data_IF_043291510361
#
_entry.id   IF_043291510361
#
_cell.length_a   1.000
_cell.length_b   1.000
_cell.length_c   1.000
_cell.angle_alpha   90.00
_cell.angle_beta   90.00
_cell.angle_gamma   90.00
#
_symmetry.space_group_name_H-M   'P 1'
#
loop_
_entity.id
_entity.type
_entity.pdbx_description
1 polymer ?
#
# COMPACT_ATOMS: atom_id res chain seq x y z
N UNK A 1 26.62 6.86 19.12
CA UNK A 1 26.23 8.12 19.01
C UNK A 1 26.23 8.70 20.75
N UNK A 2 26.56 10.00 20.98
CA UNK A 2 26.90 10.43 22.59
C UNK A 2 26.03 10.84 22.46
N UNK A 3 24.91 10.09 23.54
CA UNK A 3 24.22 11.52 23.98
C UNK A 3 24.60 12.05 25.41
N UNK A 4 24.21 13.45 25.01
CA UNK A 4 24.45 14.34 25.78
C UNK A 4 24.24 14.07 27.50
N UNK A 5 24.63 14.88 28.74
CA UNK A 5 24.41 14.16 29.90
C UNK A 5 22.88 14.68 30.35
N UNK A 6 22.38 15.46 29.18
CA UNK A 6 20.51 15.71 29.74
C UNK A 6 19.70 14.98 28.67
N UNK A 7 19.84 13.84 28.31
CA UNK A 7 19.29 13.30 27.16
C UNK A 7 17.88 12.32 28.14
N UNK A 8 16.45 12.70 27.45
CA UNK A 8 15.20 11.70 27.92
C UNK A 8 15.11 10.46 26.19
N UNK A 9 14.47 9.66 26.85
CA UNK A 9 14.82 8.34 25.62
C UNK A 9 13.08 8.53 25.59
N UNK A 10 12.37 8.15 24.39
CA UNK A 10 10.98 8.08 24.55
C UNK A 10 11.23 6.78 23.17
N UNK A 11 10.36 5.64 23.51
CA UNK A 11 10.35 4.52 22.52
C UNK A 11 9.34 3.77 22.04
N UNK A 12 8.89 4.41 20.76
CA UNK A 12 7.89 3.62 19.94
C UNK A 12 7.64 2.36 19.25
N UNK A 13 7.51 1.46 19.74
CA UNK A 13 7.47 -0.12 19.28
C UNK A 13 6.17 -0.18 18.35
N UNK A 14 6.20 -0.41 16.86
CA UNK A 14 5.03 -0.74 15.90
C UNK A 14 5.61 -1.89 15.34
N UNK A 15 4.43 -2.30 15.44
CA UNK A 15 4.73 -3.30 14.23
C UNK A 15 3.72 -2.84 12.74
N UNK A 16 5.07 -2.69 11.97
CA UNK A 16 4.90 -2.03 10.69
C UNK A 16 3.89 -3.19 9.73
N UNK A 17 2.98 -2.42 9.12
CA UNK A 17 1.75 -3.14 7.67
C UNK A 17 2.43 -2.05 7.08
N UNK A 18 1.84 -2.59 5.32
CA UNK A 18 1.34 -2.33 3.97
C UNK A 18 0.92 -0.62 4.19
N UNK A 19 0.11 -0.37 4.95
CA UNK A 19 -0.56 1.06 4.88
C UNK A 19 0.54 1.97 5.69
N UNK A 20 1.43 1.58 6.30
CA UNK A 20 2.41 2.77 7.21
C UNK A 20 3.43 3.33 5.86
N UNK A 21 3.72 2.25 4.85
CA UNK A 21 4.50 3.18 3.67
C UNK A 21 4.19 4.14 3.41
N UNK A 22 5.24 5.14 3.32
CA UNK A 22 5.41 6.40 3.07
C UNK A 22 5.04 7.33 4.19
N UNK A 23 4.31 6.73 5.28
CA UNK A 23 3.80 7.40 6.49
C UNK A 23 5.05 8.19 7.64
N UNK A 24 4.41 9.28 8.16
CA UNK A 24 5.93 10.29 8.68
C UNK A 24 5.64 9.96 10.05
N UNK A 25 6.72 9.63 10.72
CA UNK A 25 7.30 9.60 11.88
C UNK A 25 7.35 10.75 12.61
N UNK A 26 6.92 11.23 13.37
CA UNK A 26 7.52 12.76 14.12
C UNK A 26 8.24 12.27 15.84
N UNK A 27 8.95 12.61 16.18
CA UNK A 27 9.36 12.72 17.52
C UNK A 27 9.27 14.49 17.90
N UNK A 28 8.33 14.57 18.76
CA UNK A 28 8.21 15.94 19.48
C UNK A 28 8.40 15.88 20.81
N UNK A 29 9.14 16.68 21.13
CA UNK A 29 9.76 17.51 22.51
C UNK A 29 8.80 19.01 23.33
N UNK A 30 8.21 18.49 23.96
CA UNK A 30 7.85 19.91 24.62
C UNK A 30 8.05 20.20 26.32
N UNK A 31 8.28 21.32 26.47
CA UNK A 31 8.24 21.63 27.38
C UNK A 31 7.39 22.34 28.38
N UNK A 32 6.69 22.28 29.81
CA UNK A 32 5.65 22.54 30.34
C UNK A 32 5.91 24.17 30.63
N UNK A 33 6.75 24.15 31.07
CA UNK A 33 7.48 25.86 31.47
C UNK A 33 7.69 26.50 30.44
N UNK A 34 8.28 25.94 29.10
CA UNK A 34 7.86 27.04 27.72
C UNK A 34 6.71 26.49 26.46
N UNK A 35 6.00 26.78 26.80
CA UNK A 35 4.79 26.05 25.83
C UNK A 35 5.12 26.44 24.22
N UNK A 36 5.59 27.48 24.07
CA UNK A 36 5.64 28.05 22.92
C UNK A 36 6.76 27.64 22.20
N UNK A 37 7.84 27.00 23.04
CA UNK A 37 9.25 25.85 22.49
C UNK A 37 8.81 24.77 22.29
N UNK A 38 9.36 24.40 21.02
CA UNK A 38 9.37 22.70 20.93
C UNK A 38 9.81 22.36 19.86
N UNK A 39 11.03 21.28 19.93
CA UNK A 39 12.08 20.91 19.19
C UNK A 39 11.09 19.50 18.54
N UNK A 40 11.33 19.39 16.85
CA UNK A 40 10.36 17.71 16.68
C UNK A 40 11.74 17.65 15.56
N UNK A 41 11.76 16.30 15.13
CA UNK A 41 12.22 15.48 14.12
C UNK A 41 11.54 14.34 13.59
N UNK A 42 11.40 14.19 12.29
CA UNK A 42 10.61 13.91 11.50
C UNK A 42 11.34 12.67 10.32
N UNK A 43 11.17 11.60 10.47
CA UNK A 43 10.88 10.35 9.29
C UNK A 43 9.91 9.75 8.46
N UNK A 44 10.37 9.54 7.31
CA UNK A 44 9.16 9.31 6.19
C UNK A 44 9.61 7.58 6.79
N UNK A 45 8.64 6.98 6.51
CA UNK A 45 8.51 5.60 6.67
C UNK A 45 8.73 5.02 5.56
N UNK A 46 9.71 3.68 4.91
CA UNK A 46 9.99 2.77 3.96
C UNK A 46 9.52 1.25 4.19
N UNK A 47 8.44 1.04 4.05
CA UNK A 47 8.20 -0.23 4.27
C UNK A 47 7.93 -1.23 3.13
N UNK A 48 8.87 -2.51 3.37
CA UNK A 48 8.35 -3.14 1.95
C UNK A 48 7.61 -4.09 2.45
N UNK A 49 6.78 -4.44 1.64
CA UNK A 49 5.49 -5.47 1.93
C UNK A 49 5.63 -6.42 0.13
N UNK A 50 4.62 -7.18 0.19
CA UNK A 50 4.25 -8.22 -0.87
C UNK A 50 3.15 -7.94 -1.46
N UNK A 51 3.12 -7.95 -3.12
CA UNK A 51 2.25 -6.94 -3.73
C UNK A 51 0.82 -7.36 -3.27
N UNK A 52 -0.43 -6.52 -2.84
CA UNK A 52 -1.35 -6.33 -2.58
C UNK A 52 -2.02 -6.59 -3.88
N UNK A 53 -3.02 -7.42 -4.91
CA UNK A 53 -3.75 -7.48 -5.96
C UNK A 53 -5.24 -7.25 -5.77
N UNK A 54 -5.73 -6.41 -6.54
CA UNK A 54 -7.14 -6.47 -6.79
C UNK A 54 -7.38 -6.48 -8.26
N UNK A 55 -8.19 -7.24 -8.62
CA UNK A 55 -8.89 -7.55 -9.67
C UNK A 55 -10.48 -6.86 -9.85
N UNK A 56 -10.55 -6.10 -10.61
CA UNK A 56 -11.66 -5.51 -11.45
C UNK A 56 -11.89 -6.24 -12.34
N UNK A 57 -13.24 -6.14 -12.83
CA UNK A 57 -13.71 -6.29 -14.33
C UNK A 57 -15.01 -5.60 -14.71
N UNK A 58 -14.73 -5.30 -15.99
CA UNK A 58 -15.56 -3.97 -16.58
C UNK A 58 -16.04 -4.35 -18.19
N UNK A 59 -17.30 -4.49 -18.20
CA UNK A 59 -18.00 -4.52 -19.30
C UNK A 59 -19.22 -4.26 -19.30
N UNK A 60 -20.23 -5.05 -20.31
CA UNK A 60 -21.27 -4.85 -20.83
C UNK A 60 -22.18 -5.75 -19.64
N UNK A 61 -21.70 -6.29 -18.75
CA UNK A 61 -22.16 -7.24 -17.53
C UNK A 61 -22.23 -5.95 -15.88
N UNK A 62 -21.46 -4.70 -16.54
CA UNK A 62 -21.43 -4.00 -14.92
C UNK A 62 -19.86 -4.50 -14.51
N UNK A 63 -20.13 -3.37 -13.46
CA UNK A 63 -18.31 -3.60 -12.48
C UNK A 63 -18.41 -4.44 -11.93
N UNK A 64 -17.79 -5.51 -11.63
CA UNK A 64 -17.47 -6.69 -10.20
C UNK A 64 -16.07 -6.04 -9.67
N UNK A 65 -16.01 -6.37 -8.74
CA UNK A 65 -14.27 -6.07 -7.75
C UNK A 65 -14.48 -7.74 -7.04
N UNK A 66 -13.22 -7.87 -6.92
CA UNK A 66 -12.74 -9.14 -5.85
C UNK A 66 -13.01 -10.36 -6.40
N UNK A 67 -12.43 -10.63 -7.97
CA UNK A 67 -12.51 -12.06 -8.67
C UNK A 67 -13.68 -12.83 -8.40
N UNK A 68 -15.06 -12.83 -7.80
CA UNK A 68 -16.55 -13.03 -7.27
C UNK A 68 -17.62 -12.32 -8.12
N UNK A 69 -17.37 -11.24 -9.23
CA UNK A 69 -18.33 -11.05 -9.48
C UNK A 69 -18.27 -11.57 -10.66
N UNK A 70 -19.21 -12.62 -11.15
CA UNK A 70 -19.07 -12.86 -13.07
C UNK A 70 -21.18 -12.89 -12.67
N UNK A 71 -21.88 -12.39 -11.72
CA UNK A 71 -23.26 -12.59 -12.29
C UNK A 71 -23.37 -10.74 -12.80
N UNK A 72 -23.70 -10.78 -14.11
CA UNK A 72 -23.82 -9.61 -15.44
C UNK A 72 -23.57 -10.25 -16.16
N UNK A 73 -22.25 -11.24 -16.70
CA UNK A 73 -21.90 -11.61 -17.87
C UNK A 73 -22.76 -12.55 -18.66
N UNK A 74 -22.86 -12.98 -19.59
CA UNK A 74 -23.27 -14.53 -20.76
C UNK A 74 -22.49 -14.35 -21.71
N UNK A 75 -22.73 -15.86 -22.08
CA UNK A 75 -21.33 -16.30 -23.28
C UNK A 75 -22.14 -15.78 -24.40
N UNK A 76 -20.81 -14.85 -24.80
CA UNK A 76 -20.99 -13.72 -26.01
C UNK A 76 -20.54 -12.14 -25.77
N UNK A 77 -20.69 -12.41 -24.27
CA UNK A 77 -20.37 -10.85 -23.94
C UNK A 77 -18.94 -10.72 -23.59
N UNK A 78 -18.34 -9.67 -23.93
CA UNK A 78 -17.14 -8.90 -23.64
C UNK A 78 -16.58 -8.63 -22.61
N UNK A 79 -15.92 -8.73 -22.05
CA UNK A 79 -15.00 -8.15 -20.70
C UNK A 79 -13.49 -7.77 -20.72
N UNK A 80 -13.11 -6.92 -19.70
CA UNK A 80 -12.18 -6.24 -19.75
C UNK A 80 -11.72 -6.93 -17.89
N UNK A 81 -10.76 -7.42 -17.81
CA UNK A 81 -10.14 -8.04 -16.87
C UNK A 81 -9.06 -6.82 -16.57
N UNK A 82 -9.01 -6.09 -15.38
CA UNK A 82 -7.90 -4.79 -14.64
C UNK A 82 -7.82 -5.43 -13.56
N UNK A 83 -6.07 -5.65 -13.54
CA UNK A 83 -5.33 -5.83 -12.15
C UNK A 83 -4.67 -4.75 -11.61
N UNK A 84 -4.92 -4.04 -10.05
CA UNK A 84 -4.21 -3.07 -9.52
C UNK A 84 -3.51 -3.72 -8.35
N UNK A 85 -1.80 -3.28 -8.39
CA UNK A 85 -1.31 -3.96 -7.58
C UNK A 85 -0.75 -3.12 -6.74
N UNK A 86 -0.77 -2.87 -5.26
CA UNK A 86 0.20 -2.34 -4.40
C UNK A 86 1.12 -2.93 -3.44
N UNK A 87 2.75 -2.72 -3.89
CA UNK A 87 3.98 -3.38 -3.53
C UNK A 87 5.27 -2.08 -3.24
N UNK A 88 5.82 -2.70 -2.44
CA UNK A 88 6.78 -1.88 -2.22
C UNK A 88 8.29 -3.06 -1.47
N UNK A 89 9.40 -3.17 -2.79
CA UNK A 89 9.04 -2.81 -4.32
C UNK A 89 8.17 -2.93 -4.97
N UNK A 90 8.09 -1.80 -6.18
CA UNK A 90 7.15 -2.25 -7.41
C UNK A 90 6.77 -3.39 -7.67
N UNK A 91 5.75 -4.07 -8.23
CA UNK A 91 5.62 -5.12 -8.79
C UNK A 91 5.78 -5.40 -10.26
N UNK A 92 6.58 -6.69 -10.61
CA UNK A 92 6.67 -6.34 -12.32
C UNK A 92 6.60 -7.47 -13.02
N UNK A 93 5.94 -8.84 -12.12
CA UNK A 93 5.62 -9.62 -12.79
C UNK A 93 3.84 -10.07 -12.38
N UNK A 94 2.96 -9.89 -13.11
CA UNK A 94 1.69 -10.73 -12.87
C UNK A 94 1.37 -11.26 -13.98
N UNK A 95 0.74 -12.69 -13.23
CA UNK A 95 0.03 -13.71 -14.24
C UNK A 95 -1.68 -14.14 -13.89
N UNK A 96 -2.48 -14.09 -14.84
CA UNK A 96 -3.93 -13.97 -14.80
C UNK A 96 -4.23 -15.61 -14.77
N UNK A 97 -4.95 -16.15 -13.60
CA UNK A 97 -5.04 -17.58 -13.57
C UNK A 97 -6.62 -17.45 -13.52
N UNK A 98 -7.21 -18.42 -14.21
CA UNK A 98 -8.45 -18.95 -13.94
C UNK A 98 -8.81 -20.65 -14.37
N UNK A 99 -9.37 -21.02 -13.12
CA UNK A 99 -9.44 -22.04 -12.67
C UNK A 99 -8.07 -22.83 -12.56
N UNK A 100 -7.31 -22.26 -12.36
CA UNK A 100 -5.68 -22.72 -11.76
C UNK A 100 -5.15 -22.93 -12.84
N UNK A 101 -5.51 -21.96 -14.07
CA UNK A 101 -4.58 -22.31 -15.70
C UNK A 101 -4.17 -20.73 -15.73
N UNK A 102 -3.24 -20.76 -16.35
CA UNK A 102 -2.80 -19.28 -16.38
C UNK A 102 -3.10 -19.32 -17.65
N UNK A 103 -3.80 -17.89 -17.68
CA UNK A 103 -4.77 -17.53 -19.39
C UNK A 103 -3.30 -16.35 -19.77
N UNK A 104 -3.50 -15.36 -19.04
CA UNK A 104 -1.92 -14.26 -19.85
C UNK A 104 -1.35 -13.87 -18.23
N UNK A 105 0.05 -13.06 -19.49
CA UNK A 105 0.82 -12.45 -18.09
C UNK A 105 0.65 -11.38 -18.85
N UNK A 106 0.42 -10.21 -17.66
CA UNK A 106 0.36 -8.68 -17.75
C UNK A 106 0.77 -8.07 -17.28
N UNK A 107 1.73 -6.72 -17.18
CA UNK A 107 1.52 -6.06 -16.02
C UNK A 107 0.29 -5.10 -15.45
N UNK A 108 0.27 -5.06 -14.32
CA UNK A 108 -0.73 -4.52 -13.52
C UNK A 108 -0.49 -3.19 -13.35
N UNK A 109 -1.15 -2.22 -13.91
CA UNK A 109 -1.30 -1.07 -13.18
C UNK A 109 -0.65 -0.98 -11.62
N UNK A 110 0.70 -0.70 -11.66
CA UNK A 110 1.08 -0.65 -10.21
C UNK A 110 0.42 0.48 -9.78
N UNK A 111 -0.39 1.17 -8.73
CA UNK A 111 0.11 2.46 -7.82
C UNK A 111 1.17 3.38 -7.34
N UNK A 112 1.73 3.58 -8.05
CA UNK A 112 2.36 4.50 -7.61
C UNK A 112 2.07 5.71 -6.90
N UNK A 113 1.56 5.59 -5.45
CA UNK A 113 1.21 6.76 -4.84
C UNK A 113 2.44 7.83 -4.72
N UNK A 114 2.59 8.38 -5.91
CA UNK A 114 2.85 10.02 -6.03
C UNK A 114 2.28 10.55 -5.18
N UNK A 115 3.32 10.31 -3.90
CA UNK A 115 3.37 11.78 -3.10
C UNK A 115 4.52 12.93 -3.49
#
# INVERSE_FOLDING_TARGET
QSLGVDSTVSLLRLLATAGDDNGLLECRATAPTLPHVTASASAKLTVHYVPEATISIDGVGGLASGGTGAAGFRAGDSATLKCTARANPPAYNQTFMFNMRRTKTQACDVLRHLS
#
